data_IF_222767956846
#
_entry.id   IF_222767956846
#
_cell.length_a   1.000
_cell.length_b   1.000
_cell.length_c   1.000
_cell.angle_alpha   90.00
_cell.angle_beta   90.00
_cell.angle_gamma   90.00
#
_symmetry.space_group_name_H-M   'P 1'
#
loop_
_entity.id
_entity.type
_entity.pdbx_description
1 polymer ?
#
# COMPACT_ATOMS: atom_id res chain seq x y z
N UNK A 1 2.70 10.27 16.44
CA UNK A 1 2.82 11.88 15.64
C UNK A 1 3.97 12.36 15.32
N UNK A 2 5.35 11.30 16.03
CA UNK A 2 6.20 11.59 15.16
C UNK A 2 6.33 10.77 13.89
N UNK A 3 5.82 9.76 13.87
CA UNK A 3 5.72 8.97 12.67
C UNK A 3 5.48 10.08 11.51
N UNK A 4 3.66 10.46 11.72
CA UNK A 4 3.07 11.55 10.89
C UNK A 4 3.88 12.56 10.25
N UNK A 5 5.00 13.13 11.25
CA UNK A 5 5.56 13.93 11.15
C UNK A 5 7.03 13.95 9.65
N UNK A 6 7.26 12.78 9.98
CA UNK A 6 8.30 12.18 9.26
C UNK A 6 7.98 11.80 7.91
N UNK A 7 6.76 11.88 7.88
CA UNK A 7 6.11 11.15 6.10
C UNK A 7 5.55 12.47 5.79
N UNK A 8 5.37 13.57 6.66
CA UNK A 8 4.77 14.34 5.82
C UNK A 8 2.81 14.41 6.23
N UNK A 9 2.40 12.65 6.10
CA UNK A 9 0.57 12.74 6.13
C UNK A 9 0.85 11.68 6.00
N UNK A 10 -0.53 11.12 6.80
CA UNK A 10 -0.51 9.17 6.87
C UNK A 10 -1.51 8.93 5.93
N UNK A 11 -1.89 9.70 4.92
CA UNK A 11 -2.88 9.65 3.44
C UNK A 11 -1.53 9.13 2.74
N UNK A 12 -1.83 7.92 1.86
CA UNK A 12 -0.31 7.26 1.02
C UNK A 12 -0.63 8.11 -0.25
N UNK A 13 0.37 8.55 -0.92
CA UNK A 13 0.58 9.19 -2.03
C UNK A 13 0.00 8.47 -3.18
N UNK A 14 -0.52 8.97 -4.81
CA UNK A 14 -0.75 7.89 -5.56
C UNK A 14 -0.07 7.16 -6.38
N UNK A 15 1.33 7.05 -5.71
CA UNK A 15 1.98 5.98 -6.33
C UNK A 15 1.79 4.74 -4.93
N UNK A 16 1.95 5.22 -3.89
CA UNK A 16 1.53 3.90 -3.42
C UNK A 16 0.18 3.36 -3.29
N UNK A 17 -0.74 4.21 -3.45
CA UNK A 17 -2.44 3.84 -3.76
C UNK A 17 -2.52 2.95 -5.12
N UNK A 18 -1.68 3.34 -6.07
CA UNK A 18 -1.41 2.38 -7.20
C UNK A 18 -0.75 0.59 -6.89
N UNK A 19 0.11 0.88 -5.85
CA UNK A 19 0.67 -0.36 -4.87
C UNK A 19 -0.15 -1.42 -4.06
N UNK A 20 -0.72 -0.26 -3.47
CA UNK A 20 -1.80 -1.05 -2.62
C UNK A 20 -3.09 -1.89 -3.36
N UNK A 21 -3.33 -0.96 -4.15
CA UNK A 21 -4.23 -1.49 -5.41
C UNK A 21 -4.50 -3.13 -5.39
N UNK A 22 -2.84 -2.80 -6.44
CA UNK A 22 -2.13 -3.88 -7.08
C UNK A 22 -2.09 -5.29 -6.45
N UNK A 23 -1.14 -4.91 -5.11
CA UNK A 23 -1.28 -5.74 -3.59
C UNK A 23 -2.41 -6.26 -3.52
N UNK A 24 -3.49 -5.44 -3.33
CA UNK A 24 -5.32 -6.14 -2.93
C UNK A 24 -5.27 -6.90 -4.11
N UNK A 25 -4.94 -6.96 -5.07
CA UNK A 25 -5.66 -7.58 -6.21
C UNK A 25 -5.02 -9.65 -6.34
N UNK A 26 -4.06 -8.96 -5.77
CA UNK A 26 -2.99 -10.66 -5.48
C UNK A 26 -1.52 -10.68 -6.14
N UNK A 27 -1.34 -9.57 -6.64
CA UNK A 27 -0.36 -9.77 -7.59
C UNK A 27 0.76 -9.45 -6.39
N UNK A 28 2.25 -10.39 -6.87
CA UNK A 28 3.40 -10.43 -6.36
C UNK A 28 3.87 -9.32 -6.67
N UNK A 29 5.21 -9.38 -5.92
CA UNK A 29 5.80 -7.88 -5.78
C UNK A 29 6.86 -7.48 -7.49
N UNK A 30 7.10 -8.87 -7.82
CA UNK A 30 7.72 -8.57 -9.03
C UNK A 30 6.49 -8.21 -10.12
N UNK A 31 5.15 -8.60 -10.06
CA UNK A 31 4.37 -8.38 -11.21
C UNK A 31 4.08 -7.04 -10.41
N UNK A 32 3.97 -6.37 -9.47
CA UNK A 32 3.42 -4.75 -9.17
C UNK A 32 4.86 -3.92 -9.43
N UNK A 33 5.91 -4.26 -9.59
CA UNK A 33 7.10 -3.84 -10.26
C UNK A 33 6.93 -3.76 -11.55
N UNK A 34 6.58 -4.33 -12.08
CA UNK A 34 6.49 -4.01 -13.45
C UNK A 34 5.17 -3.61 -13.77
N UNK A 35 4.20 -3.51 -12.99
CA UNK A 35 3.30 -2.59 -13.81
C UNK A 35 3.52 -1.19 -13.28
N UNK A 36 4.00 -0.90 -12.41
CA UNK A 36 4.71 0.21 -12.57
C UNK A 36 6.11 0.60 -12.43
N UNK A 37 6.62 -0.16 -13.77
CA UNK A 37 7.55 -0.17 -13.98
C UNK A 37 9.38 0.59 -13.23
N UNK A 38 8.89 -0.30 -12.26
CA UNK A 38 10.31 -0.28 -11.63
C UNK A 38 10.72 -1.62 -10.90
N UNK A 39 11.74 -2.17 -9.80
CA UNK A 39 11.83 -3.20 -9.30
C UNK A 39 11.30 -3.14 -8.18
N UNK A 40 11.31 -4.83 -7.61
CA UNK A 40 10.99 -5.57 -6.73
C UNK A 40 11.16 -5.14 -5.82
N UNK A 41 12.48 -4.45 -5.39
CA UNK A 41 13.47 -4.38 -4.19
C UNK A 41 12.78 -2.51 -3.94
N UNK A 42 12.21 -2.04 -5.18
CA UNK A 42 11.45 -0.69 -4.41
C UNK A 42 9.91 -0.83 -3.65
N UNK A 43 9.49 -1.87 -4.71
CA UNK A 43 8.34 -2.68 -4.45
C UNK A 43 8.33 -2.90 -2.70
N UNK A 44 9.29 -3.46 -2.49
CA UNK A 44 9.38 -3.80 -1.04
C UNK A 44 9.64 -2.61 -0.15
N UNK A 45 10.09 -1.63 -0.89
CA UNK A 45 10.43 -0.45 0.28
C UNK A 45 9.55 0.26 0.27
N UNK A 46 8.35 0.54 -1.05
CA UNK A 46 7.49 1.05 -0.88
C UNK A 46 6.05 0.50 0.12
N UNK A 47 6.21 -0.90 0.14
CA UNK A 47 5.19 -1.51 1.66
C UNK A 47 5.29 -1.44 2.34
N UNK A 48 7.06 -1.35 2.94
CA UNK A 48 7.69 -1.14 4.09
C UNK A 48 6.76 0.43 4.71
N UNK A 49 6.79 1.08 3.63
CA UNK A 49 6.21 2.60 4.21
C UNK A 49 5.14 2.46 4.08
N UNK A 50 4.17 2.38 3.39
CA UNK A 50 2.54 1.73 3.28
C UNK A 50 2.48 1.37 4.57
N UNK A 51 3.06 0.40 5.17
CA UNK A 51 2.63 -0.34 6.22
C UNK A 51 2.71 0.03 7.61
N UNK A 52 3.65 0.96 7.38
CA UNK A 52 4.04 1.93 8.51
C UNK A 52 2.96 3.69 8.49
N UNK A 53 2.97 3.72 7.83
CA UNK A 53 1.72 4.83 7.16
C UNK A 53 0.22 4.32 8.22
N UNK A 54 0.06 3.33 7.76
CA UNK A 54 -1.33 2.74 7.82
C UNK A 54 -1.45 2.00 9.20
N UNK A 55 -0.18 1.49 9.70
CA UNK A 55 0.09 1.00 10.75
C UNK A 55 -0.58 -0.78 10.74
N UNK A 56 0.10 -1.19 9.62
CA UNK A 56 -0.64 -2.58 9.55
C UNK A 56 0.85 -3.20 9.18
N UNK A 57 0.91 -4.50 9.47
CA UNK A 57 1.33 -5.61 9.71
C UNK A 57 2.13 -6.41 8.68
N UNK A 58 1.40 -6.68 7.93
CA UNK A 58 1.19 -7.60 6.64
C UNK A 58 0.61 -7.48 5.37
N UNK A 59 0.79 -7.98 4.40
CA UNK A 59 -0.15 -8.23 3.07
C UNK A 59 -1.47 -8.67 3.45
N UNK A 60 -1.46 -9.35 3.85
CA UNK A 60 -3.36 -9.73 4.44
C UNK A 60 -4.16 -8.65 5.16
N UNK A 61 -3.44 -7.75 6.18
CA UNK A 61 -4.52 -6.73 6.48
C UNK A 61 -4.53 -5.86 5.86
N UNK A 62 -3.38 -5.43 4.76
CA UNK A 62 -3.49 -4.32 3.39
C UNK A 62 -4.22 -4.68 2.84
N UNK A 63 -4.25 -5.64 2.49
CA UNK A 63 -5.55 -6.23 1.69
C UNK A 63 -7.02 -5.66 2.34
N UNK A 64 -7.00 -6.26 3.16
CA UNK A 64 -8.40 -6.22 3.82
C UNK A 64 -8.88 -4.44 4.27
N UNK A 65 -7.52 -4.01 4.29
CA UNK A 65 -7.81 -2.63 4.71
C UNK A 65 -8.51 -2.02 3.48
N UNK A 66 -7.95 -2.39 2.56
CA UNK A 66 -8.13 -1.51 0.75
C UNK A 66 -9.64 -1.95 0.77
N UNK A 67 -10.18 -3.46 1.18
CA UNK A 67 -11.68 -3.86 1.01
C UNK A 67 -12.56 -2.94 1.85
N UNK A 68 -11.97 -2.67 3.28
CA UNK A 68 -12.52 -1.80 3.44
C UNK A 68 -13.08 -0.61 2.98
N UNK A 69 -11.91 0.20 2.24
CA UNK A 69 -12.27 1.54 1.76
C UNK A 69 -12.61 1.73 0.66
N UNK A 70 -13.01 0.48 0.27
CA UNK A 70 -13.24 0.66 -1.04
C UNK A 70 -14.81 0.13 -1.59
N UNK A 71 -15.47 -0.15 -0.47
CA UNK A 71 -16.73 -0.39 -0.66
C UNK A 71 -17.51 0.50 0.75
N UNK A 72 -17.31 1.36 0.59
CA UNK A 72 -18.75 1.85 1.53
C UNK A 72 -19.92 2.23 1.62
N UNK A 73 -19.85 1.54 0.20
CA UNK A 73 -21.84 2.18 -0.09
C UNK A 73 -22.10 0.58 -0.09
N UNK A 74 -21.65 -0.16 0.26
CA UNK A 74 -22.12 -1.55 -0.31
C UNK A 74 -23.11 -1.59 0.89
N UNK A 75 -23.80 -0.79 2.13
CA UNK A 75 -24.94 -0.87 2.48
C UNK A 75 -26.35 -0.41 2.04
#
# INVERSE_FOLDING_TARGET
>A
MFANYRYGSRTPSERENRVIELVAQGLKNRDVADAIGTTEHVVKNYLRVIYDKLGLWNRVELALWYESRRQPEML
#
